data_IF_543531780648
#
_entry.id   IF_543531780648
#
_cell.length_a   1.000
_cell.length_b   1.000
_cell.length_c   1.000
_cell.angle_alpha   90.00
_cell.angle_beta   90.00
_cell.angle_gamma   90.00
#
_symmetry.space_group_name_H-M   'P 1'
#
loop_
_entity.id
_entity.type
_entity.pdbx_description
1 polymer ?
#
# COMPACT_ATOMS: atom_id res chain seq x y z
N UNK A 1 -1.95 -5.43 2.26
CA UNK A 1 -3.42 -5.61 0.92
C UNK A 1 -3.38 -6.48 0.07
N UNK A 2 -4.44 -7.07 -0.30
CA UNK A 2 -4.48 -8.00 -1.44
C UNK A 2 -5.74 -8.00 -1.74
N UNK A 3 -6.13 -8.48 -2.67
CA UNK A 3 -7.85 -8.63 -3.79
C UNK A 3 -7.50 -10.03 -3.41
N UNK A 4 -8.79 -10.47 -3.71
CA UNK A 4 -9.42 -12.07 -4.11
C UNK A 4 -10.54 -11.74 -5.21
N UNK A 5 -10.46 -12.35 -6.16
CA UNK A 5 -11.61 -12.36 -7.50
C UNK A 5 -11.65 -13.98 -7.75
N UNK A 6 -12.75 -13.50 -8.79
CA UNK A 6 -13.41 -15.16 -8.84
C UNK A 6 -14.33 -15.16 -8.06
N UNK A 7 -15.24 -14.75 -7.09
CA UNK A 7 -16.26 -15.22 -6.32
C UNK A 7 -17.88 -15.36 -6.68
N UNK A 8 -18.22 -15.96 -6.18
CA UNK A 8 -19.75 -15.78 -6.78
C UNK A 8 -20.21 -13.95 -6.61
N UNK A 9 -20.94 -13.56 -7.46
CA UNK A 9 -21.51 -12.25 -7.77
C UNK A 9 -22.55 -11.86 -6.32
N UNK A 10 -22.46 -11.07 -5.50
CA UNK A 10 -23.48 -10.24 -4.37
C UNK A 10 -24.44 -9.92 -5.27
N UNK A 11 -25.47 -9.30 -4.05
CA UNK A 11 -26.47 -9.06 -4.52
C UNK A 11 -26.29 -7.22 -5.51
N UNK A 12 -25.10 -6.70 -5.49
CA UNK A 12 -25.00 -5.38 -5.89
C UNK A 12 -24.03 -5.77 -7.27
N UNK A 13 -23.47 -7.78 -7.80
CA UNK A 13 -22.69 -8.03 -8.77
C UNK A 13 -21.28 -7.92 -8.24
N UNK A 14 -21.15 -7.44 -7.26
CA UNK A 14 -19.48 -7.77 -6.65
C UNK A 14 -18.68 -8.81 -7.02
N UNK A 15 -18.02 -9.22 -7.70
CA UNK A 15 -17.51 -10.74 -7.65
C UNK A 15 -15.86 -10.52 -7.15
N UNK A 16 -14.84 -9.80 -5.91
CA UNK A 16 -14.41 -9.87 -5.67
C UNK A 16 -14.52 -9.37 -4.32
N UNK A 17 -13.24 -9.23 -3.11
CA UNK A 17 -13.04 -8.82 -2.12
C UNK A 17 -11.44 -8.33 -1.93
N UNK A 18 -11.38 -6.92 -1.23
CA UNK A 18 -10.49 -6.08 -1.10
C UNK A 18 -10.21 -6.53 0.54
N UNK A 19 -8.95 -6.97 0.56
CA UNK A 19 -8.39 -7.43 2.32
C UNK A 19 -6.95 -6.42 2.42
N UNK A 20 -7.71 -5.65 3.51
CA UNK A 20 -6.75 -4.83 4.37
C UNK A 20 -6.25 -5.81 5.83
N UNK A 21 -5.22 -6.09 6.48
CA UNK A 21 -4.80 -6.31 7.82
C UNK A 21 -4.38 -5.14 8.32
N UNK A 22 -4.98 -4.97 9.50
CA UNK A 22 -4.07 -4.17 10.31
C UNK A 22 -2.76 -5.18 11.09
N UNK A 23 -1.74 -4.93 11.01
CA UNK A 23 -0.69 -5.72 11.67
C UNK A 23 -0.63 -5.29 13.14
N UNK A 24 -1.36 -4.19 13.65
CA UNK A 24 -1.11 -3.66 14.86
C UNK A 24 -1.95 -4.52 15.90
N UNK A 25 -3.45 -4.08 15.61
CA UNK A 25 -4.49 -4.86 16.01
C UNK A 25 -4.91 -6.08 15.08
N UNK A 26 -4.06 -6.58 14.55
CA UNK A 26 -4.91 -8.24 14.01
C UNK A 26 -5.99 -8.02 13.26
N UNK A 27 -6.76 -6.58 13.48
CA UNK A 27 -8.34 -6.84 12.51
C UNK A 27 -8.07 -7.07 11.04
N UNK A 28 -9.11 -7.55 10.27
CA UNK A 28 -9.17 -7.72 9.19
C UNK A 28 -10.32 -6.83 8.44
N UNK A 29 -10.27 -6.22 7.10
CA UNK A 29 -11.48 -5.52 6.74
C UNK A 29 -11.65 -6.72 5.25
N UNK A 30 -12.91 -6.78 5.24
CA UNK A 30 -13.35 -7.34 3.81
C UNK A 30 -14.12 -6.35 3.21
N UNK A 31 -13.46 -5.87 2.14
CA UNK A 31 -14.59 -4.67 1.34
C UNK A 31 -14.59 -5.50 -0.17
N UNK A 32 -16.16 -6.02 -0.34
CA UNK A 32 -16.87 -6.26 -1.75
C UNK A 32 -16.34 -5.45 -2.25
N UNK A 33 -16.01 -5.91 -3.78
CA UNK A 33 -15.46 -4.97 -4.41
C UNK A 33 -15.85 -5.61 -6.13
N UNK A 34 -16.11 -4.65 -7.14
CA UNK A 34 -16.23 -5.04 -8.72
C UNK A 34 -14.87 -5.73 -8.71
N UNK A 35 -14.90 -6.64 -9.84
CA UNK A 35 -13.39 -7.32 -10.69
C UNK A 35 -13.42 -6.11 -11.58
N UNK A 36 -13.60 -4.87 -11.88
CA UNK A 36 -13.72 -3.84 -12.58
C UNK A 36 -12.91 -2.74 -11.73
N UNK A 37 -13.29 -2.62 -10.41
CA UNK A 37 -12.21 -1.78 -9.56
C UNK A 37 -11.07 -1.18 -9.89
N UNK A 38 -10.91 0.50 -9.85
CA UNK A 38 -9.95 0.80 -10.24
C UNK A 38 -8.70 0.91 -9.03
N UNK A 39 -7.82 1.81 -9.28
CA UNK A 39 -6.73 2.14 -8.73
C UNK A 39 -7.37 3.61 -7.87
N UNK A 40 -7.83 4.09 -8.66
CA UNK A 40 -8.73 5.47 -8.22
C UNK A 40 -10.24 4.62 -7.29
N UNK A 41 -10.44 3.89 -7.45
CA UNK A 41 -11.73 3.66 -6.32
C UNK A 41 -11.06 2.61 -5.37
N UNK A 42 -10.24 2.38 -5.30
CA UNK A 42 -9.21 1.63 -4.66
C UNK A 42 -8.61 2.52 -3.14
N UNK A 43 -8.27 3.53 -3.88
CA UNK A 43 -7.73 4.68 -2.73
C UNK A 43 -8.80 5.60 -2.38
N UNK A 44 -9.86 5.56 -2.90
CA UNK A 44 -11.54 5.98 -2.11
C UNK A 44 -11.76 4.84 -0.93
N UNK A 45 -11.70 3.97 -1.06
CA UNK A 45 -12.05 2.63 -0.24
C UNK A 45 -10.63 2.69 1.07
N UNK A 46 -9.20 3.08 0.38
CA UNK A 46 -8.39 3.12 1.67
C UNK A 46 -8.99 4.36 2.40
N UNK A 47 -9.11 5.29 1.80
CA UNK A 47 -9.17 6.58 2.91
C UNK A 47 -10.98 6.40 3.49
N UNK A 48 -11.63 5.57 3.05
CA UNK A 48 -13.32 5.39 3.89
C UNK A 48 -13.16 4.43 5.20
N UNK A 49 -12.24 3.38 4.73
CA UNK A 49 -12.33 1.94 5.75
C UNK A 49 -11.21 2.07 6.30
N UNK A 50 -9.96 2.33 5.75
CA UNK A 50 -8.91 2.34 6.36
C UNK A 50 -8.47 3.40 7.55
N UNK A 51 -8.23 4.83 6.71
CA UNK A 51 -8.11 5.89 7.04
C UNK A 51 -8.72 6.56 8.25
N UNK A 52 -10.10 6.55 7.91
CA UNK A 52 -11.08 6.96 8.61
C UNK A 52 -11.33 6.47 10.51
N UNK A 53 -10.63 4.69 10.29
CA UNK A 53 -10.87 4.30 11.51
C UNK A 53 -9.12 4.18 12.02
N UNK A 54 -7.96 4.06 11.47
CA UNK A 54 -7.43 4.25 12.03
C UNK A 54 -6.03 5.15 11.79
N UNK A 55 -6.47 6.24 10.65
CA UNK A 55 -5.52 6.97 10.52
C UNK A 55 -4.68 6.52 9.53
N UNK A 56 -3.59 6.90 9.23
CA UNK A 56 -2.62 7.12 8.15
C UNK A 56 -1.76 5.93 8.66
N UNK A 57 -1.35 4.97 8.20
CA UNK A 57 -0.78 3.95 8.43
C UNK A 57 0.83 4.07 8.64
N UNK A 58 1.78 3.94 9.55
CA UNK A 58 3.08 3.83 9.44
C UNK A 58 4.14 3.01 7.71
N UNK A 59 3.66 2.61 7.67
CA UNK A 59 3.84 1.71 6.71
C UNK A 59 2.49 0.62 5.67
N UNK A 60 2.83 0.63 4.54
CA UNK A 60 1.66 -0.20 4.00
C UNK A 60 2.74 -1.26 3.12
N UNK A 61 2.04 -2.46 3.15
CA UNK A 61 2.44 -3.53 2.18
C UNK A 61 1.50 -4.04 1.12
N UNK A 62 1.57 -3.98 0.15
CA UNK A 62 0.72 -4.52 -1.08
C UNK A 62 1.33 -5.92 -1.59
N UNK A 63 1.03 -6.85 -2.22
CA UNK A 63 1.54 -7.35 -3.43
C UNK A 63 1.51 -6.83 -4.19
N UNK A 64 1.90 -7.29 -5.56
CA UNK A 64 2.22 -7.01 -6.92
C UNK A 64 1.19 -6.62 -7.62
N UNK A 65 -0.34 -6.72 -7.11
CA UNK A 65 -1.67 -6.34 -8.30
C UNK A 65 -1.28 -5.26 -8.90
N UNK A 66 -1.72 -4.62 -10.08
CA UNK A 66 -1.68 -3.71 -10.77
C UNK A 66 -2.83 -2.57 -10.26
N UNK A 67 -3.90 -3.01 -9.20
CA UNK A 67 -4.48 -2.18 -8.52
C UNK A 67 -3.40 -1.22 -7.35
N UNK A 68 -2.15 -2.18 -7.47
CA UNK A 68 -1.63 -0.90 -6.38
C UNK A 68 -0.02 -0.56 -7.14
N UNK A 69 -0.76 0.31 -7.97
CA UNK A 69 0.15 0.96 -9.33
C UNK A 69 0.53 2.41 -8.94
N UNK A 70 1.96 2.96 -9.03
CA UNK A 70 1.56 4.52 -9.11
C UNK A 70 0.14 5.40 -8.96
N UNK A 71 -0.84 5.07 -9.57
CA UNK A 71 -1.73 5.81 -10.00
C UNK A 71 -2.84 5.43 -8.92
N UNK A 72 -2.59 4.48 -7.77
CA UNK A 72 -2.89 4.48 -6.71
C UNK A 72 -2.16 5.13 -5.77
N UNK A 73 -1.52 5.08 -6.19
CA UNK A 73 -0.84 5.87 -4.61
C UNK A 73 -0.66 7.11 -4.89
N UNK A 74 -0.73 8.07 -6.38
CA UNK A 74 -1.04 9.45 -6.72
C UNK A 74 -2.29 9.36 -6.36
N UNK A 75 -3.32 9.10 -6.66
CA UNK A 75 -5.05 8.92 -6.09
C UNK A 75 -4.79 8.94 -4.29
N UNK A 76 -4.56 7.79 -4.32
CA UNK A 76 -4.06 8.23 -2.65
C UNK A 76 -3.94 9.30 -1.63
N UNK A 77 -2.93 10.34 -2.40
CA UNK A 77 -2.32 11.20 -1.72
C UNK A 77 -2.97 12.39 -2.13
N UNK A 78 -3.09 12.54 -3.46
CA UNK A 78 -4.24 13.78 -3.99
C UNK A 78 -5.69 13.56 -2.76
N UNK A 79 -6.13 12.77 -2.54
CA UNK A 79 -7.41 12.69 -1.71
C UNK A 79 -6.95 13.04 -0.05
N UNK A 80 -5.62 12.87 0.24
CA UNK A 80 -5.39 13.33 1.35
C UNK A 80 -4.35 14.38 1.46
N UNK A 81 -4.83 15.17 0.36
CA UNK A 81 -4.32 16.84 0.04
C UNK A 81 -2.55 17.21 0.46
N UNK A 82 -2.19 15.83 -0.02
CA UNK A 82 -0.81 15.53 0.01
C UNK A 82 0.09 15.43 -1.23
N UNK A 83 1.71 15.89 -1.74
CA UNK A 83 2.16 15.82 -2.90
C UNK A 83 2.71 14.28 -3.12
N UNK A 84 2.26 13.67 -3.85
CA UNK A 84 2.85 12.17 -3.73
C UNK A 84 4.19 12.32 -4.79
N UNK A 85 5.66 12.38 -4.40
CA UNK A 85 6.25 12.68 -5.63
C UNK A 85 7.38 11.27 -5.22
N UNK A 86 7.43 10.72 -6.49
CA UNK A 86 8.02 9.23 -6.91
C UNK A 86 9.13 9.48 -7.83
N UNK A 87 10.32 8.96 -7.17
CA UNK A 87 11.60 9.17 -8.11
C UNK A 87 11.50 8.11 -8.90
N UNK A 88 11.91 8.20 -9.66
CA UNK A 88 12.31 6.89 -11.13
C UNK A 88 13.87 6.06 -10.73
N UNK A 89 13.67 4.64 -10.99
CA UNK A 89 14.74 4.45 -10.79
C UNK A 89 15.94 5.09 -11.70
N UNK A 90 15.83 5.64 -12.55
CA UNK A 90 16.82 6.31 -13.62
C UNK A 90 17.15 7.23 -13.78
N UNK A 91 16.64 8.31 -12.38
CA UNK A 91 17.09 9.62 -12.39
C UNK A 91 17.73 10.38 -11.00
N UNK A 92 19.09 10.12 -10.47
CA UNK A 92 19.63 10.29 -9.53
C UNK A 92 19.21 11.94 -8.91
N UNK A 93 18.82 12.94 -9.69
CA UNK A 93 18.68 14.24 -9.65
C UNK A 93 17.93 14.87 -8.38
N UNK A 94 17.26 14.00 -8.16
CA UNK A 94 15.82 14.61 -7.13
C UNK A 94 15.66 14.02 -5.98
N UNK A 95 16.70 12.96 -5.62
CA UNK A 95 16.55 11.76 -4.82
C UNK A 95 17.73 11.69 -4.23
N UNK A 96 18.81 11.78 -3.97
CA UNK A 96 20.25 12.06 -4.01
C UNK A 96 20.17 11.67 -2.32
N UNK A 97 19.77 12.06 -1.57
CA UNK A 97 19.44 11.80 0.29
C UNK A 97 18.78 10.59 0.37
N UNK A 98 17.67 10.32 -0.09
CA UNK A 98 17.02 9.28 0.06
C UNK A 98 17.76 7.70 -0.38
N UNK A 99 17.98 8.17 -1.74
CA UNK A 99 18.53 7.22 -2.13
C UNK A 99 20.05 6.78 -1.26
N UNK A 100 20.69 8.18 -0.73
CA UNK A 100 21.99 7.57 -0.12
C UNK A 100 21.60 6.86 1.52
N UNK A 101 20.37 7.25 1.90
CA UNK A 101 20.04 6.12 3.16
C UNK A 101 19.48 4.79 2.75
N UNK A 102 18.87 4.70 1.24
CA UNK A 102 18.13 3.45 0.85
C UNK A 102 19.67 2.55 0.60
N UNK A 103 20.73 2.88 0.24
CA UNK A 103 22.24 2.25 -0.25
C UNK A 103 22.77 1.66 1.13
N UNK A 104 22.55 3.13 1.69
CA UNK A 104 23.16 2.14 3.16
C UNK A 104 22.43 0.96 3.85
N UNK A 105 21.35 1.28 4.15
CA UNK A 105 20.53 0.36 4.25
C UNK A 105 20.47 -1.23 3.54
N UNK A 106 20.38 -1.19 2.27
CA UNK A 106 20.92 -2.27 1.69
C UNK A 106 22.20 -2.59 1.81
N UNK A 107 23.03 -1.96 1.60
CA UNK A 107 24.71 -2.62 2.16
C UNK A 107 25.06 -3.26 3.15
N UNK A 108 24.34 -2.53 4.38
CA UNK A 108 24.48 -2.71 5.68
C UNK A 108 23.97 -4.29 5.34
N UNK A 109 25.03 -5.66 5.33
CA UNK A 109 24.55 -7.05 5.91
C UNK A 109 24.39 -7.29 7.20
N UNK A 110 23.01 -8.44 7.31
CA UNK A 110 22.67 -9.15 8.44
C UNK A 110 24.08 -9.22 9.55
N UNK A 111 24.11 -7.96 10.27
CA UNK A 111 25.10 -7.85 11.26
C UNK A 111 24.78 -7.05 12.51
N UNK A 112 23.14 -6.52 12.29
CA UNK A 112 22.32 -6.41 13.29
C UNK A 112 22.00 -7.20 14.42
N UNK A 113 21.67 -8.61 13.44
CA UNK A 113 21.60 -10.07 14.55
C UNK A 113 22.32 -10.36 15.81
N UNK A 114 23.90 -9.96 15.62
CA UNK A 114 24.56 -10.23 16.64
C UNK A 114 24.73 -9.49 17.76
N UNK A 115 23.95 -8.57 17.85
CA UNK A 115 23.96 -7.11 18.79
C UNK A 115 23.16 -7.19 20.01
N UNK A 116 21.45 -8.11 19.94
CA UNK A 116 20.96 -7.99 20.48
C UNK A 116 20.81 -9.63 21.14
N UNK A 117 21.26 -10.58 20.90
CA UNK A 117 21.51 -12.12 21.48
C UNK A 117 22.95 -12.41 22.13
N UNK A 118 23.19 -11.16 23.26
CA UNK A 118 23.69 -10.99 24.23
C UNK A 118 22.79 -11.34 26.14
#
# INVERSE_FOLDING_TARGET
>A
MDFIFGLPSDAEGRTGVWVFVDRLTKMMYLIPVSDMVTAADTAAYFIDCVFRHHGLPESIVSDRNPRFTPAFWSSLFQLLGTKLSMSTAARPETDGQTERVNRVLEDVPSKLCDVFAG
#
